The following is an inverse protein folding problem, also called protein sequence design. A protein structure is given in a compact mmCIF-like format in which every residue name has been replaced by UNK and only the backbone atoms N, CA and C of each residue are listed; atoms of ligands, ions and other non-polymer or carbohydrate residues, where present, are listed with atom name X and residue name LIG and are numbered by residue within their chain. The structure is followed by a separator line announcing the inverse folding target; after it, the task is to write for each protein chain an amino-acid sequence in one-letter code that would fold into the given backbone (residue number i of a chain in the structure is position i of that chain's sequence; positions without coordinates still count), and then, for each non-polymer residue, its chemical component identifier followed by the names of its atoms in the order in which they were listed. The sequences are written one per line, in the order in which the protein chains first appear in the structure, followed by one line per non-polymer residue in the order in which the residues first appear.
data_IF_702226950970
#
_entry.id   IF_702226950970
#
_cell.length_a   1.000
_cell.length_b   1.000
_cell.length_c   1.000
_cell.angle_alpha   90.00
_cell.angle_beta   90.00
_cell.angle_gamma   90.00
#
_symmetry.space_group_name_H-M   'P 1'
#
loop_
_entity.id
_entity.type
_entity.pdbx_description
1 polymer ?
#
# COMPACT_ATOMS: atom_id res chain seq x y z
N UNK A 1 31.71 18.28 5.71
CA UNK A 1 31.50 17.56 4.84
C UNK A 1 30.06 17.81 5.41
N UNK A 2 29.44 18.39 4.69
CA UNK A 2 28.07 18.30 4.66
C UNK A 2 27.06 17.46 3.75
N UNK A 3 26.56 15.95 4.04
CA UNK A 3 25.52 15.38 3.56
C UNK A 3 24.26 16.40 3.03
N UNK A 4 24.84 16.39 1.69
CA UNK A 4 23.89 17.14 1.15
C UNK A 4 22.41 16.24 1.17
N UNK A 5 21.59 17.54 1.18
CA UNK A 5 20.16 17.05 1.30
C UNK A 5 19.37 16.03 0.25
N UNK A 6 19.03 14.65 0.76
CA UNK A 6 18.50 13.75 -0.30
C UNK A 6 17.26 14.51 -0.74
N UNK A 7 16.84 15.07 -2.15
CA UNK A 7 15.50 14.74 -2.36
C UNK A 7 14.71 13.57 -2.44
N UNK A 8 13.44 13.94 -2.50
CA UNK A 8 12.64 13.07 -2.75
C UNK A 8 12.92 12.16 -3.42
N UNK A 9 12.23 10.51 -2.85
CA UNK A 9 12.77 9.30 -3.47
C UNK A 9 11.23 8.49 -4.24
N UNK A 10 10.91 8.30 -5.45
CA UNK A 10 10.09 7.80 -5.90
C UNK A 10 10.17 6.44 -5.53
N UNK A 11 9.34 5.47 -4.82
CA UNK A 11 8.93 4.29 -4.26
C UNK A 11 7.80 3.62 -4.97
N UNK A 12 7.34 2.31 -4.80
CA UNK A 12 6.00 1.72 -5.11
C UNK A 12 6.23 0.52 -4.15
N UNK A 13 4.80 1.05 -3.25
CA UNK A 13 4.13 0.13 -2.14
C UNK A 13 3.26 -1.47 -2.91
N UNK A 14 3.58 -2.42 -2.38
CA UNK A 14 2.36 -3.42 -2.93
C UNK A 14 1.15 -3.37 -1.28
N UNK A 15 -0.14 -3.26 -1.53
CA UNK A 15 -1.11 -3.50 -0.31
C UNK A 15 -1.81 -4.71 -0.83
N UNK A 16 -2.39 -5.25 -0.06
CA UNK A 16 -3.38 -6.52 0.28
C UNK A 16 -4.24 -7.08 1.04
N UNK A 17 -5.11 -7.05 0.94
CA UNK A 17 -6.42 -7.76 2.20
C UNK A 17 -7.06 -8.70 1.83
N UNK A 18 -7.15 -9.74 2.50
CA UNK A 18 -7.75 -10.58 2.35
C UNK A 18 -9.22 -11.01 3.66
N UNK A 19 -8.80 -10.36 4.48
CA UNK A 19 -10.20 -10.24 6.14
C UNK A 19 -10.65 -9.13 6.00
N UNK A 20 -12.26 -9.32 6.29
CA UNK A 20 -13.41 -8.38 6.64
C UNK A 20 -13.50 -7.64 5.69
N UNK A 21 -13.32 -6.14 6.15
CA UNK A 21 -13.27 -5.21 4.84
C UNK A 21 -12.24 -4.59 4.19
N UNK A 22 -12.03 -6.00 3.39
CA UNK A 22 -10.43 -5.37 2.65
C UNK A 22 -10.50 -4.07 1.57
N UNK A 23 -11.53 -3.68 1.08
CA UNK A 23 -11.44 -2.29 0.31
C UNK A 23 -11.02 -1.51 1.36
N UNK A 24 -12.21 -1.31 2.60
CA UNK A 24 -11.59 -0.21 3.79
C UNK A 24 -10.51 -0.27 4.44
N UNK A 25 -9.97 -1.36 4.30
CA UNK A 25 -8.73 -1.77 5.12
C UNK A 25 -7.41 -0.80 3.83
N UNK A 26 -7.83 -1.34 2.62
CA UNK A 26 -6.75 -0.44 1.99
C UNK A 26 -7.04 1.15 1.50
N UNK A 27 -7.84 1.42 1.73
CA UNK A 27 -8.53 2.91 1.75
C UNK A 27 -7.59 3.38 2.91
N UNK A 28 -8.26 2.95 3.83
CA UNK A 28 -7.56 3.45 5.78
C UNK A 28 -5.72 3.76 5.26
N UNK A 29 -5.34 2.38 4.87
CA UNK A 29 -3.98 2.53 4.53
C UNK A 29 -3.36 3.64 3.97
N UNK A 30 -4.03 4.23 2.96
CA UNK A 30 -4.08 4.95 1.75
C UNK A 30 -3.98 6.08 2.50
N UNK A 31 -4.89 6.72 2.96
CA UNK A 31 -5.09 7.95 4.46
C UNK A 31 -4.39 8.05 5.36
N UNK A 32 -3.60 6.76 5.44
CA UNK A 32 -2.98 6.72 6.63
C UNK A 32 -1.53 7.28 5.98
N UNK A 33 -0.74 6.44 5.05
CA UNK A 33 0.43 6.76 4.00
C UNK A 33 0.27 8.24 4.00
N UNK A 34 -0.86 8.78 3.29
CA UNK A 34 -1.60 10.27 2.77
C UNK A 34 -0.91 11.30 3.99
N UNK A 35 -0.77 10.52 5.15
CA UNK A 35 -0.80 11.76 6.48
C UNK A 35 0.18 11.64 7.14
N UNK A 36 1.53 11.24 6.16
CA UNK A 36 2.71 11.19 6.99
C UNK A 36 3.43 12.37 6.34
N UNK A 37 3.98 12.87 7.56
CA UNK A 37 5.19 14.43 6.61
C UNK A 37 6.16 13.65 6.15
N UNK A 38 6.11 14.36 4.74
CA UNK A 38 7.41 13.40 3.40
C UNK A 38 6.78 12.30 2.72
N UNK A 39 5.29 11.77 3.37
CA UNK A 39 5.06 11.16 1.96
C UNK A 39 3.99 11.79 1.41
N UNK A 40 4.40 11.59 0.01
CA UNK A 40 3.35 11.71 -1.66
C UNK A 40 2.61 10.85 -1.96
N UNK A 41 1.41 10.72 -1.68
CA UNK A 41 0.75 9.36 -2.66
C UNK A 41 0.56 9.90 -4.10
N UNK A 42 1.50 9.60 -5.20
CA UNK A 42 1.48 10.30 -6.52
C UNK A 42 0.38 9.67 -7.76
N UNK A 43 0.28 8.13 -7.10
CA UNK A 43 -0.62 7.47 -7.76
C UNK A 43 -0.89 5.88 -7.51
N UNK A 44 -2.33 5.50 -7.56
CA UNK A 44 -2.54 4.27 -7.03
C UNK A 44 -3.25 2.94 -8.58
N UNK A 45 -2.77 1.81 -8.76
CA UNK A 45 -3.19 1.28 -9.18
C UNK A 45 -4.54 0.76 -9.26
N UNK A 46 -5.05 0.09 -10.19
CA UNK A 46 -6.31 -0.62 -9.82
C UNK A 46 -6.35 -1.75 -8.91
N UNK A 47 -7.67 -2.03 -8.37
CA UNK A 47 -7.82 -3.37 -7.33
C UNK A 47 -7.90 -4.28 -7.99
N UNK A 48 -6.98 -5.15 -7.73
CA UNK A 48 -7.13 -6.69 -8.12
C UNK A 48 -8.04 -7.77 -7.27
N UNK A 49 -8.19 -8.63 -7.70
CA UNK A 49 -9.12 -9.62 -6.25
C UNK A 49 -7.54 -11.07 -7.28
N UNK A 50 -6.86 -11.66 -6.01
CA UNK A 50 -6.03 -12.34 -6.76
C UNK A 50 -5.94 -13.43 -5.27
N UNK A 51 -6.07 -14.70 -6.04
CA UNK A 51 -5.87 -16.33 -4.97
C UNK A 51 -4.66 -16.43 -4.09
N UNK A 52 -5.10 -16.47 -2.81
CA UNK A 52 -4.02 -17.05 -1.99
C UNK A 52 -2.91 -17.77 -2.18
N UNK A 53 -1.24 -17.18 -2.35
CA UNK A 53 -0.30 -18.04 -2.66
C UNK A 53 0.13 -18.88 -1.13
N UNK A 54 0.34 -20.31 -1.35
CA UNK A 54 1.30 -20.72 -0.08
C UNK A 54 -0.04 -21.41 0.70
N UNK A 55 -0.58 -20.99 2.10
CA UNK A 55 -1.66 -20.86 2.73
C UNK A 55 -2.68 -20.93 1.75
N UNK A 56 -3.50 -21.84 1.37
CA UNK A 56 -4.62 -21.53 0.43
C UNK A 56 -6.42 -21.69 1.02
N UNK A 57 -6.31 -21.91 1.90
CA UNK A 57 -7.85 -22.00 2.89
C UNK A 57 -7.75 -20.59 4.23
N UNK A 58 -7.81 -20.00 2.70
CA UNK A 58 -8.12 -18.57 3.04
C UNK A 58 -9.03 -17.70 2.68
N UNK A 59 -9.26 -16.41 2.70
CA UNK A 59 -10.07 -15.70 1.28
C UNK A 59 -8.83 -14.87 0.50
N UNK A 60 -9.63 -14.47 -0.68
CA UNK A 60 -8.73 -14.18 -1.62
C UNK A 60 -8.54 -12.45 -1.25
N UNK A 61 -7.27 -12.20 -1.78
CA UNK A 61 -7.04 -10.88 -1.43
C UNK A 61 -7.50 -9.85 -2.40
N UNK A 62 -7.66 -8.87 -1.90
CA UNK A 62 -7.80 -7.62 -2.79
C UNK A 62 -6.57 -6.56 -2.59
#
# INVERSE_FOLDING_TARGET
MGEGEKGPVTAYLGLGSNLGDREGHLLQALSLLAAVEGIKVEGLSSWYETSPVGKTEQGWFL
#
